data_IF_571980449069
#
_entry.id   IF_571980449069
#
_cell.length_a   1.000
_cell.length_b   1.000
_cell.length_c   1.000
_cell.angle_alpha   90.00
_cell.angle_beta   90.00
_cell.angle_gamma   90.00
#
_symmetry.space_group_name_H-M   'P 1'
#
loop_
_entity.id
_entity.type
_entity.pdbx_description
1 polymer ?
#
# COMPACT_ATOMS: atom_id res chain seq x y z
N UNK A 1 -27.80 -12.44 9.92
CA UNK A 1 -26.46 -11.28 9.45
C UNK A 1 -27.26 -11.52 7.24
N UNK A 2 -27.01 -10.63 7.34
CA UNK A 2 -27.82 -10.57 5.92
C UNK A 2 -26.49 -10.82 4.90
N UNK A 3 -27.24 -11.53 3.84
CA UNK A 3 -26.09 -12.07 2.54
C UNK A 3 -25.46 -10.59 2.16
N UNK A 4 -25.89 -9.31 2.50
CA UNK A 4 -25.07 -8.28 2.08
C UNK A 4 -23.38 -8.13 3.12
N UNK A 5 -24.20 -7.94 4.24
CA UNK A 5 -22.86 -8.21 5.79
C UNK A 5 -22.02 -9.05 5.47
N UNK A 6 -22.48 -10.36 5.26
CA UNK A 6 -21.72 -11.42 4.97
C UNK A 6 -20.32 -10.70 3.84
N UNK A 7 -21.08 -10.22 2.35
CA UNK A 7 -20.28 -10.28 1.62
C UNK A 7 -19.24 -8.65 1.81
N UNK A 8 -19.60 -7.96 2.39
CA UNK A 8 -18.67 -6.89 3.18
C UNK A 8 -18.00 -6.94 3.93
N UNK A 9 -18.64 -7.83 5.03
CA UNK A 9 -17.46 -9.09 6.22
C UNK A 9 -15.97 -9.70 5.33
N UNK A 10 -16.18 -10.33 4.36
CA UNK A 10 -15.22 -10.89 3.31
C UNK A 10 -14.43 -9.98 2.47
N UNK A 11 -14.74 -8.87 2.02
CA UNK A 11 -14.43 -7.77 1.19
C UNK A 11 -13.28 -7.28 2.34
N UNK A 12 -13.96 -6.97 3.65
CA UNK A 12 -13.00 -6.59 4.57
C UNK A 12 -11.60 -7.14 4.74
N UNK A 13 -12.32 -8.42 5.57
CA UNK A 13 -11.08 -9.28 5.67
C UNK A 13 -9.91 -9.92 4.68
N UNK A 14 -10.44 -9.73 3.37
CA UNK A 14 -9.50 -10.08 1.95
C UNK A 14 -8.61 -8.90 1.87
N UNK A 15 -9.17 -7.32 2.38
CA UNK A 15 -8.49 -6.33 2.39
C UNK A 15 -6.84 -6.03 3.36
N UNK A 16 -7.39 -6.61 4.73
CA UNK A 16 -7.09 -6.71 5.91
C UNK A 16 -5.65 -7.78 5.67
N UNK A 17 -5.82 -8.95 4.87
CA UNK A 17 -4.77 -9.65 4.27
C UNK A 17 -3.86 -9.02 3.41
N UNK A 18 -4.49 -8.37 2.35
CA UNK A 18 -3.82 -8.09 1.26
C UNK A 18 -2.39 -6.85 2.15
N UNK A 19 -3.34 -6.14 2.99
CA UNK A 19 -2.31 -4.95 3.61
C UNK A 19 -1.31 -5.85 4.60
N UNK A 20 -1.04 -6.85 5.06
CA UNK A 20 -0.74 -7.71 5.88
C UNK A 20 0.37 -7.75 4.99
N UNK A 21 0.39 -8.16 3.87
CA UNK A 21 1.02 -8.74 3.26
C UNK A 21 2.06 -7.78 2.70
N UNK A 22 1.34 -6.90 1.91
CA UNK A 22 1.97 -5.64 2.09
C UNK A 22 3.16 -4.95 2.65
N UNK A 23 2.45 -5.03 4.10
CA UNK A 23 3.60 -4.58 5.52
C UNK A 23 4.75 -5.51 5.31
N UNK A 24 4.20 -6.91 5.06
CA UNK A 24 5.57 -7.74 5.79
C UNK A 24 6.69 -7.50 4.62
N UNK A 25 6.30 -7.50 3.46
CA UNK A 25 7.05 -7.19 1.89
C UNK A 25 7.99 -5.61 2.28
N UNK A 26 7.26 -5.20 2.65
CA UNK A 26 7.65 -3.71 3.03
C UNK A 26 9.40 -3.97 4.34
N UNK A 27 8.45 -4.63 5.18
CA UNK A 27 9.55 -5.05 6.34
C UNK A 27 10.30 -5.68 6.01
N UNK A 28 10.71 -6.41 5.10
CA UNK A 28 11.55 -7.32 4.79
C UNK A 28 12.85 -6.68 3.30
N UNK A 29 12.18 -5.46 3.01
CA UNK A 29 13.07 -4.80 2.01
C UNK A 29 13.96 -3.71 2.40
N UNK A 30 15.41 -3.68 1.55
CA UNK A 30 16.17 -2.78 2.19
C UNK A 30 16.73 -1.86 1.05
N UNK A 31 15.90 -2.02 0.10
CA UNK A 31 16.09 -0.16 -0.38
C UNK A 31 15.07 -0.51 -2.04
N UNK A 32 14.97 0.40 -2.23
CA UNK A 32 13.78 0.55 -4.18
C UNK A 32 14.78 0.45 -5.03
N UNK A 33 14.39 -0.18 -5.88
CA UNK A 33 15.03 -0.71 -6.90
C UNK A 33 14.97 0.37 -7.71
N UNK A 34 13.47 0.50 -8.19
CA UNK A 34 13.04 1.24 -9.46
C UNK A 34 12.08 1.99 -9.15
N UNK A 35 11.82 3.46 -9.51
CA UNK A 35 10.68 4.24 -9.40
C UNK A 35 10.27 4.75 -10.80
N UNK A 36 9.25 4.75 -11.73
CA UNK A 36 8.88 5.29 -12.77
C UNK A 36 7.70 6.38 -12.24
N UNK A 37 8.28 7.66 -13.01
CA UNK A 37 7.00 8.59 -13.03
C UNK A 37 5.84 8.15 -14.45
N UNK A 38 5.27 8.10 -14.08
CA UNK A 38 4.07 8.49 -15.05
C UNK A 38 3.62 9.87 -15.27
N UNK A 39 3.65 9.92 -16.59
CA UNK A 39 3.03 10.81 -17.67
C UNK A 39 1.96 11.28 -18.13
N UNK A 40 1.29 12.16 -18.24
CA UNK A 40 -0.15 12.24 -18.48
C UNK A 40 -0.10 12.09 -20.17
N UNK A 41 0.96 12.75 -20.77
CA UNK A 41 0.87 12.44 -22.46
C UNK A 41 1.49 11.27 -23.02
N UNK A 42 -0.24 10.67 -23.94
CA UNK A 42 0.35 9.93 -24.53
C UNK A 42 1.68 9.48 -25.31
N UNK A 43 2.14 10.38 -26.21
CA UNK A 43 3.16 10.35 -27.05
C UNK A 43 4.31 10.70 -26.24
N UNK A 44 4.50 11.37 -24.97
CA UNK A 44 5.69 11.03 -24.40
C UNK A 44 6.40 9.77 -23.88
N UNK A 45 7.74 9.59 -24.31
CA UNK A 45 8.38 8.34 -24.15
C UNK A 45 8.84 8.29 -22.90
N UNK A 46 8.11 7.27 -22.18
CA UNK A 46 8.75 6.92 -20.83
C UNK A 46 9.82 7.04 -20.65
N UNK A 47 10.41 8.01 -19.19
CA UNK A 47 11.72 8.42 -19.25
C UNK A 47 12.08 7.55 -18.04
N UNK A 48 13.55 7.42 -18.35
CA UNK A 48 14.16 6.48 -17.37
C UNK A 48 13.98 7.02 -15.50
N UNK A 49 14.28 6.08 -15.07
CA UNK A 49 13.91 6.30 -13.64
C UNK A 49 14.95 7.67 -12.90
N UNK A 50 14.03 8.54 -12.62
CA UNK A 50 14.00 9.82 -11.96
C UNK A 50 14.47 10.10 -11.11
N UNK A 51 14.60 9.08 -10.00
CA UNK A 51 14.92 9.02 -8.32
C UNK A 51 16.30 8.69 -8.45
N UNK A 52 17.23 9.56 -8.01
CA UNK A 52 18.11 9.31 -7.45
C UNK A 52 18.24 8.50 -5.69
N UNK A 53 18.63 7.94 -5.63
CA UNK A 53 18.93 7.35 -4.46
C UNK A 53 18.95 8.59 -3.03
N UNK A 54 20.08 9.28 -3.83
CA UNK A 54 20.09 10.78 -2.53
C UNK A 54 19.61 11.45 -2.44
N UNK A 55 17.80 11.49 -3.48
CA UNK A 55 17.00 12.11 -3.08
C UNK A 55 15.89 11.66 -2.25
N UNK A 56 16.08 10.34 -2.23
CA UNK A 56 14.85 9.46 -1.11
C UNK A 56 15.47 8.61 -0.32
N UNK A 57 15.19 9.01 1.25
CA UNK A 57 15.67 8.37 2.31
C UNK A 57 14.46 7.18 2.22
N UNK A 58 15.18 5.59 1.83
CA UNK A 58 14.45 4.83 1.96
C UNK A 58 13.59 4.39 3.33
N UNK A 59 14.54 4.84 4.27
CA UNK A 59 13.94 4.30 6.04
C UNK A 59 12.80 5.29 5.76
N UNK A 60 12.62 6.59 5.69
CA UNK A 60 11.81 7.63 6.09
C UNK A 60 10.39 6.73 5.35
N UNK A 61 10.58 6.64 4.02
CA UNK A 61 9.80 6.14 3.13
C UNK A 61 8.80 4.86 3.59
N UNK A 62 9.44 3.87 4.04
CA UNK A 62 9.49 2.41 4.33
C UNK A 62 8.77 2.77 5.91
N UNK A 63 8.88 3.50 7.01
CA UNK A 63 8.24 3.92 8.02
C UNK A 63 6.93 4.44 7.92
N UNK A 64 7.04 5.42 6.94
CA UNK A 64 5.31 6.64 6.55
C UNK A 64 5.01 5.11 5.40
N UNK A 65 5.08 4.71 4.86
CA UNK A 65 4.02 3.60 4.27
C UNK A 65 3.67 2.49 5.17
N UNK A 66 4.52 1.93 6.14
CA UNK A 66 3.91 0.94 6.83
C UNK A 66 2.87 1.82 7.96
N UNK A 67 3.38 3.05 7.96
CA UNK A 67 2.54 3.79 9.44
C UNK A 67 0.93 3.22 9.22
N UNK A 68 0.70 4.27 7.33
CA UNK A 68 -0.43 4.37 6.76
C UNK A 68 -0.88 2.78 6.51
N UNK A 69 -0.59 1.94 6.50
CA UNK A 69 -0.81 0.12 6.49
C UNK A 69 -1.62 0.18 7.40
N UNK A 70 -0.33 0.31 8.71
CA UNK A 70 -1.35 -0.37 9.88
C UNK A 70 -2.56 0.65 10.31
N UNK A 71 -2.53 2.05 9.62
CA UNK A 71 -3.83 3.12 10.09
C UNK A 71 -4.86 2.32 9.84
N UNK A 72 -4.61 1.85 8.30
CA UNK A 72 -5.82 1.00 7.17
C UNK A 72 -6.58 0.29 7.96
N UNK A 73 -5.41 -0.77 8.44
CA UNK A 73 -5.57 -2.08 9.01
C UNK A 73 -6.55 -1.63 10.06
N UNK A 74 -6.57 -0.74 10.77
CA UNK A 74 -7.17 -0.20 12.62
C UNK A 74 -8.31 0.19 12.11
N UNK A 75 -8.50 1.09 10.53
CA UNK A 75 -9.64 0.84 10.65
C UNK A 75 -10.60 0.23 9.91
N UNK A 76 -10.20 -0.75 8.96
CA UNK A 76 -11.08 -1.50 8.45
C UNK A 76 -11.06 -2.79 9.65
N UNK A 77 -10.60 -3.21 10.67
CA UNK A 77 -10.88 -3.59 11.84
C UNK A 77 -12.17 -3.07 12.74
N UNK A 78 -12.37 -1.76 12.94
CA UNK A 78 -13.16 -1.25 13.32
C UNK A 78 -14.46 -1.59 12.43
N UNK A 79 -14.68 -1.15 11.11
CA UNK A 79 -15.42 -1.56 10.15
C UNK A 79 -16.13 -2.71 9.94
N UNK A 80 -15.57 -3.76 10.13
CA UNK A 80 -15.39 -5.21 10.37
C UNK A 80 -16.39 -5.63 11.74
N UNK A 81 -15.76 -4.63 13.01
CA UNK A 81 -16.74 -4.71 14.19
C UNK A 81 -18.10 -4.23 14.37
N UNK A 82 -17.96 -3.32 13.49
CA UNK A 82 -19.51 -2.86 13.32
C UNK A 82 -20.56 -3.55 12.33
N UNK A 83 -20.21 -4.35 12.02
CA UNK A 83 -20.91 -5.01 10.97
C UNK A 83 -21.94 -5.76 11.93
#
# INVERSE_FOLDING_TARGET
>A
MTEETLIKGQKILKEIERLYIMKNNWNKSIKINQISLIKPCKYCPDEQPIVDESFINFEELKLSVISKIEKRIKELKQEFSIL
#
